data_IF_052707147135
#
_entry.id   IF_052707147135
#
_cell.length_a   1.000
_cell.length_b   1.000
_cell.length_c   1.000
_cell.angle_alpha   90.00
_cell.angle_beta   90.00
_cell.angle_gamma   90.00
#
_symmetry.space_group_name_H-M   'P 1'
#
loop_
_entity.id
_entity.type
_entity.pdbx_description
1 polymer ?
#
# COMPACT_ATOMS: atom_id res chain seq x y z
N UNK A 1 -9.50 -5.05 -21.16
CA UNK A 1 -9.23 -5.83 -20.25
C UNK A 1 -10.42 -6.03 -19.16
N UNK A 2 -11.36 -4.99 -18.72
CA UNK A 2 -12.16 -5.04 -17.84
C UNK A 2 -11.72 -5.45 -16.83
N UNK A 3 -10.91 -5.00 -16.07
CA UNK A 3 -10.57 -5.77 -14.61
C UNK A 3 -9.25 -4.75 -14.57
N UNK A 4 -8.95 -4.78 -12.39
CA UNK A 4 -7.90 -4.43 -11.80
C UNK A 4 -6.69 -4.94 -12.82
N UNK A 5 -5.73 -3.89 -13.33
CA UNK A 5 -3.94 -4.06 -13.43
C UNK A 5 -3.39 -3.96 -12.24
N UNK A 6 -2.41 -4.70 -11.84
CA UNK A 6 -1.35 -4.36 -10.78
C UNK A 6 -0.12 -3.57 -11.89
N UNK A 7 0.58 -2.52 -11.33
CA UNK A 7 1.28 -2.06 -11.92
C UNK A 7 2.66 -2.31 -13.39
N UNK A 8 2.85 -3.71 -12.68
CA UNK A 8 3.99 -4.07 -14.02
C UNK A 8 2.78 -5.24 -15.18
N UNK A 9 1.60 -4.97 -15.00
CA UNK A 9 0.66 -5.24 -15.93
C UNK A 9 0.36 -3.98 -17.25
N UNK A 10 0.90 -2.54 -16.70
CA UNK A 10 0.60 -1.35 -17.31
C UNK A 10 1.88 -1.25 -18.55
N UNK A 11 1.51 -0.79 -19.61
CA UNK A 11 2.91 -0.35 -20.07
C UNK A 11 2.60 0.86 -20.96
N UNK A 12 3.37 2.01 -21.00
CA UNK A 12 3.31 3.47 -21.06
C UNK A 12 1.67 4.06 -21.95
N UNK A 13 0.48 3.99 -20.27
CA UNK A 13 -0.50 3.94 -19.89
C UNK A 13 -1.50 3.16 -20.57
N UNK A 14 -0.84 1.92 -20.82
CA UNK A 14 -2.32 0.96 -21.30
C UNK A 14 -2.09 -0.64 -20.53
N UNK A 15 -3.07 -1.33 -21.01
CA UNK A 15 -3.01 -2.57 -20.27
C UNK A 15 -2.09 -3.40 -21.66
N UNK A 16 -1.20 -4.27 -20.78
CA UNK A 16 -0.05 -5.37 -21.60
C UNK A 16 -0.62 -6.41 -22.40
N UNK A 17 -1.78 -6.54 -22.40
CA UNK A 17 -2.87 -7.53 -23.20
C UNK A 17 -3.65 -6.68 -24.03
N UNK A 18 -4.53 -6.00 -23.82
CA UNK A 18 -5.81 -5.74 -24.48
C UNK A 18 -4.99 -4.16 -25.18
N UNK A 19 -3.77 -3.66 -24.77
CA UNK A 19 -3.20 -2.17 -25.58
C UNK A 19 -4.21 -1.24 -25.65
N UNK A 20 -5.58 -1.23 -24.47
CA UNK A 20 -6.50 -0.48 -24.03
C UNK A 20 -6.04 0.55 -23.06
N UNK A 21 -6.27 1.81 -23.52
CA UNK A 21 -5.42 2.62 -22.22
C UNK A 21 -6.29 2.81 -20.69
N UNK A 22 -5.50 2.94 -19.80
CA UNK A 22 -5.92 2.59 -18.70
C UNK A 22 -6.36 3.99 -18.13
N UNK A 23 -7.83 3.59 -17.30
CA UNK A 23 -8.60 4.61 -16.22
C UNK A 23 -8.35 4.42 -15.00
N UNK A 24 -8.11 5.62 -14.04
CA UNK A 24 -8.53 5.49 -12.23
C UNK A 24 -9.59 4.94 -12.04
N UNK A 25 -10.04 4.37 -11.47
CA UNK A 25 -11.75 4.31 -10.94
C UNK A 25 -11.52 3.90 -9.72
N UNK A 26 -12.45 4.69 -8.47
CA UNK A 26 -13.27 4.05 -7.63
C UNK A 26 -14.14 3.50 -8.07
N UNK A 27 -13.74 1.82 -7.48
CA UNK A 27 -14.29 0.51 -7.76
C UNK A 27 -14.81 -0.11 -6.09
N UNK A 28 -15.99 -0.51 -6.18
CA UNK A 28 -15.86 -1.49 -4.93
C UNK A 28 -15.45 -2.87 -4.67
N UNK A 29 -14.65 -2.91 -3.66
CA UNK A 29 -13.78 -4.47 -3.45
C UNK A 29 -13.79 -4.95 -2.37
N UNK A 30 -13.37 -5.89 -2.31
CA UNK A 30 -13.26 -6.79 -0.93
C UNK A 30 -11.16 -6.35 -0.21
N UNK A 31 -11.12 -6.17 0.84
CA UNK A 31 -10.03 -5.56 1.63
C UNK A 31 -10.44 -7.31 2.63
N UNK A 32 -8.67 -7.33 2.68
CA UNK A 32 -8.88 -8.35 4.20
C UNK A 32 -7.60 -6.82 5.12
N UNK A 33 -7.94 -6.89 6.33
CA UNK A 33 -7.17 -6.27 7.49
C UNK A 33 -5.90 -6.53 7.67
N UNK A 34 -5.36 -7.17 6.67
CA UNK A 34 -3.61 -7.36 7.03
C UNK A 34 -2.99 -5.96 7.56
N UNK A 35 -3.67 -4.62 8.09
CA UNK A 35 -2.80 -3.95 8.63
C UNK A 35 -3.07 -3.86 9.86
N UNK A 36 -3.84 -4.56 10.71
CA UNK A 36 -4.67 -5.17 12.37
C UNK A 36 -3.15 -5.89 12.74
N UNK A 37 -2.43 -6.85 11.78
CA UNK A 37 -1.78 -7.36 11.75
C UNK A 37 0.01 -7.09 12.15
N UNK A 38 0.02 -5.64 11.49
CA UNK A 38 1.40 -4.98 10.72
C UNK A 38 2.51 -5.06 11.99
N UNK A 39 2.29 -4.61 13.05
CA UNK A 39 2.99 -4.86 14.51
C UNK A 39 3.36 -6.13 14.57
N UNK A 40 2.35 -7.40 14.56
CA UNK A 40 2.99 -8.58 14.96
C UNK A 40 3.66 -9.37 13.76
N UNK A 41 3.39 -8.45 12.79
CA UNK A 41 3.95 -9.14 11.60
C UNK A 41 5.42 -8.61 11.40
N UNK A 42 5.75 -7.39 11.99
CA UNK A 42 6.91 -6.62 12.20
C UNK A 42 7.54 -7.36 13.53
N UNK A 43 7.42 -7.67 14.57
CA UNK A 43 7.93 -7.45 15.59
C UNK A 43 8.48 -9.39 15.68
N UNK A 44 7.76 -10.01 15.33
CA UNK A 44 8.18 -11.75 15.12
C UNK A 44 9.12 -11.68 13.84
N UNK A 45 9.70 -10.87 13.26
CA UNK A 45 10.68 -11.18 12.22
C UNK A 45 11.88 -12.16 12.71
N UNK A 46 12.05 -10.76 13.70
CA UNK A 46 13.59 -11.18 14.72
C UNK A 46 13.57 -12.97 14.81
N UNK A 47 12.46 -13.14 15.71
CA UNK A 47 12.73 -14.53 15.50
C UNK A 47 12.84 -15.85 14.41
N UNK A 48 12.71 -14.99 13.45
CA UNK A 48 12.29 -16.10 12.26
C UNK A 48 13.59 -16.52 11.83
N UNK A 49 14.18 -17.66 11.90
CA UNK A 49 15.66 -18.62 11.42
C UNK A 49 15.08 -18.02 9.39
N UNK A 50 15.45 -16.75 8.66
CA UNK A 50 14.98 -16.45 7.27
C UNK A 50 16.40 -15.57 7.34
N UNK A 51 16.46 -15.76 6.01
CA UNK A 51 17.59 -14.82 5.26
C UNK A 51 17.89 -13.62 5.83
N UNK A 52 18.49 -12.77 6.37
CA UNK A 52 18.18 -10.89 6.64
C UNK A 52 18.15 -10.42 5.59
N UNK A 53 18.19 -10.34 4.14
CA UNK A 53 17.62 -9.60 2.93
C UNK A 53 16.19 -10.12 2.61
N UNK A 54 15.49 -11.26 2.91
CA UNK A 54 14.25 -11.62 3.47
C UNK A 54 12.94 -10.43 4.06
N UNK A 55 13.99 -10.95 5.33
CA UNK A 55 13.94 -10.15 6.60
C UNK A 55 12.86 -8.26 6.87
N UNK A 56 14.47 -7.85 5.81
CA UNK A 56 14.78 -6.47 5.43
C UNK A 56 13.79 -6.39 4.45
N UNK A 57 13.60 -6.79 3.81
CA UNK A 57 12.25 -6.37 2.79
C UNK A 57 10.99 -6.20 2.90
N UNK A 58 10.37 -7.66 3.83
CA UNK A 58 9.45 -7.33 4.74
C UNK A 58 9.16 -6.41 5.79
N UNK A 59 10.48 -5.74 6.31
CA UNK A 59 10.30 -4.62 7.48
C UNK A 59 10.29 -3.27 7.08
N UNK A 60 10.82 -3.44 5.64
CA UNK A 60 10.73 -2.11 4.20
C UNK A 60 9.37 -2.01 3.69
N UNK A 61 8.56 -3.09 3.68
CA UNK A 61 7.47 -3.04 3.55
C UNK A 61 6.25 -2.60 4.16
N UNK A 62 6.31 -3.49 5.13
CA UNK A 62 5.10 -2.95 6.38
C UNK A 62 5.75 -1.37 6.91
N UNK A 63 6.89 -0.69 6.79
CA UNK A 63 6.98 0.42 7.07
C UNK A 63 6.74 1.16 8.15
N UNK A 64 6.61 0.55 9.28
CA UNK A 64 6.64 1.41 10.72
C UNK A 64 7.44 2.23 10.52
N UNK A 65 6.65 3.35 10.90
CA UNK A 65 7.01 5.04 10.89
C UNK A 65 6.33 5.58 12.62
N UNK A 66 7.10 6.01 12.99
CA UNK A 66 6.67 6.96 14.37
C UNK A 66 6.75 8.48 14.19
N UNK A 67 5.92 9.07 14.14
CA UNK A 67 5.99 10.62 13.94
C UNK A 67 4.50 11.19 14.72
N UNK A 68 4.15 12.56 14.16
CA UNK A 68 3.14 12.89 14.75
C UNK A 68 2.31 13.54 14.00
N UNK A 69 0.78 13.38 14.21
CA UNK A 69 -0.46 13.88 13.54
C UNK A 69 0.00 15.43 14.08
N UNK A 70 -0.39 16.25 12.92
CA UNK A 70 -0.46 18.00 13.02
C UNK A 70 -1.48 18.62 12.63
N UNK A 71 -2.35 19.13 13.18
CA UNK A 71 -3.49 19.72 12.99
C UNK A 71 -3.27 21.14 12.49
N UNK A 72 -3.50 21.67 11.32
CA UNK A 72 -3.30 23.21 11.41
C UNK A 72 -5.01 23.49 10.78
N UNK A 73 -5.50 24.49 11.56
CA UNK A 73 -6.53 25.29 11.39
C UNK A 73 -7.06 26.19 10.34
N UNK A 74 -7.95 26.07 8.84
CA UNK A 74 -7.78 26.83 8.35
C UNK A 74 -8.42 28.01 8.41
N UNK A 75 -7.64 29.21 8.07
CA UNK A 75 -8.00 30.43 8.17
C UNK A 75 -9.46 30.71 7.55
N UNK A 76 -10.10 31.14 8.97
CA UNK A 76 -12.00 31.92 8.94
C UNK A 76 -12.65 30.85 8.61
N UNK A 77 -12.01 29.58 8.93
CA UNK A 77 -12.99 28.26 9.24
C UNK A 77 -12.63 27.95 10.18
N UNK A 78 -13.45 26.62 10.95
CA UNK A 78 -13.47 25.68 11.85
C UNK A 78 -12.73 24.47 11.77
N UNK A 79 -12.22 24.11 10.15
CA UNK A 79 -11.95 22.91 9.51
C UNK A 79 -10.45 23.04 10.03
N UNK A 80 -10.00 21.92 9.80
CA UNK A 80 -8.82 21.65 10.02
C UNK A 80 -7.99 20.76 8.72
N UNK A 81 -6.64 21.39 8.26
CA UNK A 81 -6.05 20.36 7.52
C UNK A 81 -5.32 19.43 8.45
N UNK A 82 -5.00 18.02 8.36
CA UNK A 82 -4.47 17.08 9.08
C UNK A 82 -2.93 16.98 8.21
N UNK A 83 -1.52 16.55 8.60
CA UNK A 83 -0.95 16.26 8.85
C UNK A 83 0.10 14.72 8.95
N UNK A 84 0.56 13.94 8.65
CA UNK A 84 1.31 13.47 9.49
C UNK A 84 3.29 13.36 8.95
N UNK A 85 3.75 13.43 9.94
CA UNK A 85 5.09 14.02 9.57
C UNK A 85 5.94 12.81 11.14
N UNK A 86 6.84 12.43 10.35
CA UNK A 86 8.00 11.58 10.87
C UNK A 86 9.22 12.27 11.31
N UNK A 87 9.39 13.59 10.76
CA UNK A 87 10.12 15.11 11.55
C UNK A 87 9.30 16.25 11.77
N UNK A 88 8.95 15.94 13.29
CA UNK A 88 8.46 16.82 14.01
C UNK A 88 9.36 17.78 14.74
N UNK A 89 10.52 17.79 14.70
CA UNK A 89 11.76 18.56 14.99
C UNK A 89 11.83 19.73 14.03
N UNK A 90 10.72 19.24 12.64
CA UNK A 90 11.35 20.22 11.41
C UNK A 90 10.05 21.45 11.09
N UNK A 91 8.95 20.89 12.36
CA UNK A 91 7.58 21.78 12.45
C UNK A 91 7.68 23.33 12.01
N UNK A 92 9.11 23.74 12.60
CA UNK A 92 9.24 25.35 12.47
C UNK A 92 9.67 26.00 11.14
N UNK A 93 10.33 25.45 10.47
CA UNK A 93 10.63 24.92 8.91
C UNK A 93 9.48 25.33 7.91
N UNK A 94 8.49 25.09 8.75
CA UNK A 94 7.26 24.92 7.48
C UNK A 94 6.56 26.28 6.98
N UNK A 95 6.80 26.19 5.36
CA UNK A 95 6.38 27.09 4.88
C UNK A 95 5.26 27.52 4.15
N UNK A 96 4.38 26.07 3.68
CA UNK A 96 3.22 25.83 3.30
C UNK A 96 2.84 24.59 3.41
N UNK A 97 1.70 24.23 3.22
CA UNK A 97 1.46 23.19 2.56
C UNK A 97 0.76 22.40 1.62
N UNK A 98 1.02 21.28 1.20
CA UNK A 98 0.58 20.84 -0.07
C UNK A 98 -0.73 19.56 0.39
N UNK A 99 -1.60 20.03 -0.65
CA UNK A 99 -3.03 18.52 -0.76
C UNK A 99 -2.81 17.90 -2.05
N UNK A 100 -3.27 16.74 -1.85
CA UNK A 100 -3.61 15.74 -3.03
C UNK A 100 -4.29 16.63 -3.97
N UNK A 101 -4.21 16.20 -5.56
CA UNK A 101 -5.01 16.59 -6.37
C UNK A 101 -6.74 16.18 -5.83
N UNK A 102 -6.60 14.65 -5.71
CA UNK A 102 -7.87 13.72 -5.54
C UNK A 102 -8.56 14.00 -3.65
N UNK A 103 -7.86 15.11 -3.17
CA UNK A 103 -8.37 15.83 -1.73
C UNK A 103 -9.51 16.06 -2.17
N UNK A 104 -10.77 15.71 -1.07
CA UNK A 104 -12.46 16.85 -1.01
C UNK A 104 -11.84 18.09 -1.69
N UNK A 105 -11.15 18.67 -0.42
CA UNK A 105 -11.22 19.93 -0.51
C UNK A 105 -10.47 20.85 -1.77
N UNK A 106 -9.75 19.94 -2.96
CA UNK A 106 -8.99 20.03 -4.23
C UNK A 106 -10.30 19.71 -5.01
N UNK A 107 -10.96 19.22 -4.77
CA UNK A 107 -12.14 18.41 -5.79
C UNK A 107 -12.97 20.03 -5.95
N UNK A 108 -13.55 20.63 -4.70
CA UNK A 108 -14.61 21.67 -4.34
C UNK A 108 -14.47 23.07 -4.23
N UNK A 109 -12.64 23.09 -4.58
CA UNK A 109 -11.91 24.41 -5.54
C UNK A 109 -12.29 24.17 -6.66
N UNK A 110 -12.02 23.21 -7.55
CA UNK A 110 -12.23 22.86 -9.01
C UNK A 110 -13.65 23.10 -9.32
N UNK A 111 -14.51 23.00 -8.53
CA UNK A 111 -16.00 23.29 -9.07
C UNK A 111 -15.99 24.77 -9.38
N UNK A 112 -15.05 25.86 -8.34
CA UNK A 112 -15.50 27.03 -8.46
C UNK A 112 -14.42 27.89 -9.14
N UNK A 113 -13.25 27.29 -9.34
CA UNK A 113 -12.19 28.19 -10.30
C UNK A 113 -11.90 26.81 -11.38
N UNK A 114 -11.52 27.19 -12.78
CA UNK A 114 -11.46 26.86 -13.76
C UNK A 114 -9.94 26.82 -13.81
N UNK A 115 -8.90 27.54 -12.82
CA UNK A 115 -7.71 26.79 -13.40
C UNK A 115 -7.19 25.52 -12.42
N UNK A 116 -7.96 25.80 -11.56
CA UNK A 116 -8.08 24.75 -10.41
C UNK A 116 -8.37 23.07 -10.97
N UNK A 117 -9.23 23.05 -11.85
CA UNK A 117 -9.81 22.32 -12.34
C UNK A 117 -9.19 21.85 -13.75
N UNK A 118 -8.74 22.38 -14.30
CA UNK A 118 -7.46 22.48 -16.13
C UNK A 118 -6.50 21.68 -14.87
N UNK A 119 -5.64 22.56 -13.81
CA UNK A 119 -4.73 21.81 -12.98
C UNK A 119 -4.98 20.33 -12.56
N UNK A 120 -6.27 19.90 -11.90
CA UNK A 120 -6.48 18.39 -11.49
C UNK A 120 -6.73 17.73 -12.65
N UNK A 121 -7.24 18.28 -14.28
CA UNK A 121 -7.35 17.32 -15.18
C UNK A 121 -5.61 16.96 -15.70
N UNK A 122 -4.82 17.97 -15.62
CA UNK A 122 -3.14 17.69 -16.15
C UNK A 122 -2.95 16.62 -15.28
N UNK A 123 -3.58 16.79 -13.89
CA UNK A 123 -2.69 15.58 -13.15
C UNK A 123 -3.08 14.39 -12.88
N UNK A 124 -3.75 14.15 -13.75
CA UNK A 124 -4.64 12.84 -14.20
C UNK A 124 -4.07 12.56 -15.26
N UNK A 125 -3.60 13.12 -16.20
CA UNK A 125 -2.16 12.67 -17.32
C UNK A 125 -1.45 12.09 -17.15
N UNK A 126 -0.66 12.58 -15.63
CA UNK A 126 0.75 11.99 -15.56
C UNK A 126 0.09 10.86 -14.57
N UNK A 127 1.38 10.20 -14.75
CA UNK A 127 0.97 8.27 -14.41
C UNK A 127 1.47 8.24 -12.95
N UNK A 128 0.38 7.45 -12.35
CA UNK A 128 -0.43 7.16 -11.36
C UNK A 128 0.78 6.03 -10.75
N UNK A 129 1.97 5.74 -11.06
CA UNK A 129 2.92 5.12 -10.42
C UNK A 129 3.96 5.57 -9.73
N UNK A 130 4.18 5.63 -8.07
CA UNK A 130 4.66 6.00 -7.35
C UNK A 130 6.26 6.34 -7.84
N UNK A 131 6.93 5.36 -8.22
CA UNK A 131 8.42 5.04 -8.67
C UNK A 131 8.49 6.69 -9.85
N UNK A 132 7.04 6.64 -10.84
CA UNK A 132 7.45 8.13 -12.10
C UNK A 132 7.43 9.09 -11.00
N UNK A 133 6.49 9.12 -10.32
CA UNK A 133 6.27 10.28 -9.47
C UNK A 133 7.39 11.12 -8.74
N UNK A 134 8.03 10.27 -8.59
CA UNK A 134 9.64 10.38 -7.83
C UNK A 134 10.48 11.56 -8.71
N UNK A 135 10.39 11.27 -10.36
CA UNK A 135 11.11 11.69 -11.09
C UNK A 135 10.48 12.85 -12.43
N UNK A 136 9.30 12.89 -12.06
CA UNK A 136 8.45 14.30 -12.44
C UNK A 136 8.53 15.16 -11.97
N UNK A 137 8.50 16.29 -12.79
CA UNK A 137 8.45 17.85 -12.22
C UNK A 137 7.16 18.07 -11.21
N UNK A 138 7.74 18.71 -10.13
CA UNK A 138 7.13 19.19 -9.20
C UNK A 138 6.15 19.94 -9.76
N UNK A 139 4.83 19.96 -9.38
CA UNK A 139 3.71 20.78 -10.59
C UNK A 139 2.90 21.12 -9.02
N UNK A 140 2.38 22.66 -9.05
CA UNK A 140 1.37 23.02 -8.06
C UNK A 140 0.60 24.25 -8.41
N UNK A 141 -0.76 24.54 -7.92
CA UNK A 141 -1.04 25.81 -7.60
C UNK A 141 -1.92 26.13 -6.58
N UNK A 142 -1.71 27.81 -6.32
CA UNK A 142 -1.88 28.08 -5.03
C UNK A 142 -3.44 28.29 -5.04
N UNK A 143 -3.88 27.35 -3.88
CA UNK A 143 -5.62 27.49 -3.93
C UNK A 143 -6.05 28.60 -2.96
N UNK A 144 -5.27 29.92 -2.89
CA UNK A 144 -5.21 31.14 -1.92
C UNK A 144 -6.06 30.88 -0.23
N UNK A 145 -5.83 29.49 -0.16
CA UNK A 145 -6.67 29.10 0.86
C UNK A 145 -5.03 29.04 2.62
N UNK A 146 -5.23 29.77 3.10
CA UNK A 146 -4.36 30.06 4.40
C UNK A 146 -5.04 28.92 5.46
N UNK A 147 -3.40 28.55 6.08
CA UNK A 147 -3.58 27.68 7.66
C UNK A 147 -3.04 28.26 8.52
N UNK A 148 -3.37 28.09 9.43
CA UNK A 148 -2.47 28.77 10.90
C UNK A 148 -1.67 27.60 11.82
N UNK A 149 -0.65 28.40 11.31
CA UNK A 149 0.59 27.39 12.15
C UNK A 149 0.38 26.86 13.43
N UNK A 150 0.10 25.80 14.17
CA UNK A 150 -0.29 25.45 15.27
C UNK A 150 0.68 26.29 16.63
N UNK A 151 1.64 26.33 16.04
CA UNK A 151 2.88 26.45 17.49
C UNK A 151 2.86 28.27 17.24
N UNK A 152 3.23 28.25 16.52
CA UNK A 152 3.86 30.10 16.47
C UNK A 152 2.40 30.87 15.38
N UNK A 153 1.11 30.73 15.14
CA UNK A 153 0.38 31.84 14.97
C UNK A 153 0.55 31.43 13.56
N UNK A 154 1.56 32.02 12.67
CA UNK A 154 1.85 32.30 11.66
C UNK A 154 0.75 31.60 10.50
N UNK A 155 0.37 32.63 9.13
CA UNK A 155 -0.24 32.14 8.20
C UNK A 155 0.38 31.39 7.52
N UNK A 156 0.29 29.80 6.61
CA UNK A 156 0.98 29.21 5.72
C UNK A 156 -0.03 29.22 4.47
N UNK A 157 0.22 29.09 3.16
CA UNK A 157 -0.48 29.12 1.68
C UNK A 157 -0.31 27.35 1.75
N UNK A 158 -1.71 27.09 1.19
CA UNK A 158 -2.16 25.98 0.69
C UNK A 158 -1.97 25.80 -0.83
N UNK A 159 -1.72 24.50 -1.16
CA UNK A 159 -1.33 24.26 -2.70
C UNK A 159 -1.87 23.36 -2.62
N UNK A 160 -2.04 22.82 -4.15
CA UNK A 160 -2.71 21.40 -4.40
C UNK A 160 -1.38 21.06 -5.56
N UNK A 161 -0.43 19.72 -4.79
CA UNK A 161 0.70 19.35 -5.46
C UNK A 161 0.56 17.98 -6.29
N UNK A 162 1.09 18.16 -7.69
CA UNK A 162 1.25 16.61 -8.41
C UNK A 162 2.04 15.05 -7.36
N UNK A 163 2.52 15.88 -6.97
CA UNK A 163 3.91 14.89 -5.98
C UNK A 163 2.90 14.50 -4.18
N UNK A 164 1.52 15.00 -3.92
CA UNK A 164 0.66 14.55 -3.19
C UNK A 164 0.13 13.11 -3.24
N UNK A 165 0.25 12.13 -2.81
CA UNK A 165 -1.09 11.24 -2.83
C UNK A 165 -1.81 11.12 -1.79
N UNK A 166 -3.15 10.98 -1.90
CA UNK A 166 -4.29 10.89 -1.33
C UNK A 166 -3.92 9.69 0.27
N UNK A 167 -3.47 8.48 -0.56
CA UNK A 167 -3.45 7.13 -0.36
C UNK A 167 -2.34 7.09 1.01
N UNK A 168 -1.31 8.41 1.03
CA UNK A 168 -0.30 8.29 2.07
C UNK A 168 -0.67 9.30 2.93
N UNK A 169 -1.13 8.60 4.36
CA UNK A 169 -1.34 9.85 5.13
C UNK A 169 -2.73 10.18 4.98
N UNK A 170 -2.44 11.23 4.97
CA UNK A 170 -4.04 12.20 5.01
C UNK A 170 -4.40 12.90 3.62
N UNK A 171 -3.31 12.58 3.08
CA UNK A 171 -3.33 13.66 1.67
C UNK A 171 -3.02 14.99 1.81
N UNK A 172 -2.77 15.22 2.67
CA UNK A 172 -1.74 16.48 3.17
C UNK A 172 -0.27 16.25 3.71
N UNK A 173 0.33 17.17 3.20
CA UNK A 173 2.03 16.67 3.95
C UNK A 173 2.26 18.21 4.06
N UNK A 174 2.95 18.83 5.16
CA UNK A 174 3.88 20.13 4.99
C UNK A 174 5.00 19.88 4.18
N UNK A 175 4.95 21.23 4.40
CA UNK A 175 6.51 21.60 3.29
C UNK A 175 7.30 22.37 4.11
N UNK A 176 8.75 21.65 4.04
CA UNK A 176 9.92 21.82 4.79
C UNK A 176 11.01 22.24 4.03
N UNK A 177 10.90 22.96 3.04
CA UNK A 177 12.40 23.13 1.76
C UNK A 177 13.48 23.29 2.43
N UNK A 178 13.18 23.90 4.23
CA UNK A 178 14.83 23.90 4.02
C UNK A 178 15.57 22.36 4.89
N UNK A 179 14.65 21.21 4.38
CA UNK A 179 15.03 19.94 5.31
C UNK A 179 14.33 19.09 4.56
N UNK A 180 14.02 19.07 3.34
CA UNK A 180 13.44 18.37 2.12
C UNK A 180 13.41 18.38 0.60
N UNK A 181 13.90 17.76 0.06
CA UNK A 181 14.74 17.96 -1.27
C UNK A 181 13.55 18.03 -2.50
N UNK A 182 12.43 17.70 -1.94
CA UNK A 182 10.99 17.74 -3.05
C UNK A 182 10.66 18.98 -3.20
N UNK A 183 10.27 19.44 -1.64
CA UNK A 183 9.91 20.50 -1.04
C UNK A 183 10.92 21.92 -1.37
N UNK A 184 11.97 21.53 -1.26
CA UNK A 184 12.95 22.13 -2.19
C UNK A 184 12.66 22.89 -3.01
N UNK A 185 12.67 21.52 -3.73
CA UNK A 185 12.52 21.59 -5.06
C UNK A 185 10.79 22.78 -5.55
N UNK A 186 10.13 22.11 -5.00
CA UNK A 186 8.70 22.98 -5.23
C UNK A 186 8.76 24.31 -4.82
N UNK A 187 9.68 24.89 -3.72
CA UNK A 187 9.59 25.83 -2.63
C UNK A 187 10.64 27.19 -3.91
N UNK A 188 11.59 26.24 -4.26
CA UNK A 188 12.50 27.13 -5.42
C UNK A 188 11.85 27.51 -6.28
N UNK A 189 11.04 26.81 -7.09
CA UNK A 189 10.21 26.91 -8.62
C UNK A 189 9.04 28.04 -8.05
N UNK A 190 8.30 27.85 -7.12
CA UNK A 190 6.88 28.92 -6.79
C UNK A 190 7.49 29.97 -5.59
N UNK A 191 8.61 30.40 -5.58
CA UNK A 191 9.17 31.41 -5.05
C UNK A 191 8.71 31.68 -3.73
N UNK A 192 8.16 30.17 -3.27
CA UNK A 192 7.88 30.11 -1.51
C UNK A 192 9.30 29.91 -0.63
N UNK A 193 8.59 30.79 0.51
CA UNK A 193 10.03 30.63 1.54
C UNK A 193 10.78 29.41 2.35
N UNK A 194 11.85 29.62 2.10
CA UNK A 194 12.74 28.36 2.35
C UNK A 194 13.55 28.99 3.88
N UNK A 195 12.84 28.01 4.95
CA UNK A 195 13.32 27.98 6.01
C UNK A 195 14.28 26.99 7.12
N UNK A 196 15.40 27.65 7.29
CA UNK A 196 16.34 26.64 8.02
C UNK A 196 16.31 26.46 9.60
N UNK A 197 16.12 25.16 9.96
CA UNK A 197 15.77 24.85 11.23
C UNK A 197 16.92 23.92 12.16
N UNK A 198 17.69 23.55 10.84
CA UNK A 198 18.85 22.44 11.95
C UNK A 198 20.09 22.96 11.28
N UNK A 199 20.90 23.14 12.41
CA UNK A 199 22.12 24.04 11.97
C UNK A 199 23.14 23.03 11.00
N UNK A 200 24.06 23.46 10.36
CA UNK A 200 25.17 22.34 9.45
C UNK A 200 26.34 23.79 9.14
N UNK A 201 27.35 23.28 9.30
CA UNK A 201 29.04 23.59 8.91
C UNK A 201 28.41 24.30 7.20
N UNK A 202 27.87 23.11 6.29
CA UNK A 202 27.55 23.67 5.16
C UNK A 202 26.46 24.61 4.47
N UNK A 203 26.92 25.22 3.68
CA UNK A 203 25.96 26.69 3.50
C UNK A 203 25.31 26.10 2.17
N UNK A 204 24.97 24.76 2.05
CA UNK A 204 23.84 23.70 1.18
C UNK A 204 22.74 23.37 2.07
N UNK A 205 21.70 23.82 1.27
CA UNK A 205 19.93 23.46 1.66
C UNK A 205 19.43 22.53 0.61
N UNK A 206 18.52 21.53 0.89
CA UNK A 206 18.58 20.77 1.96
C UNK A 206 19.15 20.17 2.90
N UNK A 207 18.78 20.51 4.34
CA UNK A 207 19.42 19.64 4.72
C UNK A 207 18.75 18.40 5.62
N UNK A 208 18.87 17.42 5.05
CA UNK A 208 18.26 16.02 5.05
C UNK A 208 18.48 15.50 6.56
N UNK A 209 19.71 15.46 6.53
CA UNK A 209 19.81 14.83 8.60
C UNK A 209 19.38 15.25 9.22
N UNK A 210 19.45 14.54 10.40
CA UNK A 210 19.36 15.14 12.12
C UNK A 210 20.27 15.62 12.36
N UNK A 211 20.15 16.86 13.40
CA UNK A 211 20.68 17.81 14.24
C UNK A 211 20.72 18.19 15.07
N UNK A 212 21.36 19.95 15.39
CA UNK A 212 20.71 20.96 16.39
C UNK A 212 20.04 21.31 15.71
N UNK A 213 18.71 21.83 16.80
CA UNK A 213 17.61 23.23 16.10
C UNK A 213 18.19 24.33 16.21
N UNK A 214 17.87 25.12 15.39
CA UNK A 214 17.91 26.79 15.06
C UNK A 214 16.78 27.48 14.61
N UNK A 215 16.56 28.37 14.81
CA UNK A 215 15.61 29.26 14.47
C UNK A 215 13.81 28.20 14.81
N UNK A 216 13.73 27.73 15.76
CA UNK A 216 12.96 26.91 16.63
C UNK A 216 12.43 27.39 17.60
N UNK A 217 12.51 28.78 18.00
CA UNK A 217 12.25 29.34 19.63
C UNK A 217 12.84 28.45 20.91
N UNK A 218 12.00 28.03 21.69
CA UNK A 218 12.64 27.31 22.95
C UNK A 218 13.11 26.19 22.97
N UNK A 219 13.33 25.73 21.46
CA UNK A 219 13.79 24.06 20.96
C UNK A 219 15.17 24.60 20.39
N UNK A 220 15.70 25.90 20.57
CA UNK A 220 17.05 26.17 19.98
C UNK A 220 18.19 25.44 20.71
N UNK A 221 19.06 24.44 19.91
CA UNK A 221 20.55 23.68 20.48
C UNK A 221 20.25 22.54 20.76
N UNK A 222 18.67 22.11 20.68
CA UNK A 222 18.46 20.47 21.32
C UNK A 222 18.57 19.58 19.92
N UNK A 223 18.67 18.44 20.29
CA UNK A 223 18.91 17.39 19.02
C UNK A 223 17.93 17.22 18.61
N UNK A 224 17.66 16.92 17.36
CA UNK A 224 16.31 16.87 16.36
C UNK A 224 15.68 15.99 17.57
N UNK A 225 15.56 14.73 17.99
CA UNK A 225 15.41 13.78 18.97
C UNK A 225 14.84 14.26 19.51
N UNK A 226 15.01 14.78 21.07
CA UNK A 226 14.52 15.69 22.00
C UNK A 226 14.05 16.74 21.61
N UNK A 227 14.02 17.77 20.46
CA UNK A 227 12.55 18.68 19.91
C UNK A 227 11.73 17.83 19.53
N UNK A 228 11.81 16.72 18.82
CA UNK A 228 10.70 15.97 18.34
C UNK A 228 10.05 15.41 19.16
N UNK A 229 10.08 15.15 20.83
CA UNK A 229 9.43 14.77 21.96
C UNK A 229 8.53 15.58 22.62
N UNK A 230 9.46 16.77 22.57
CA UNK A 230 9.04 18.27 23.32
C UNK A 230 7.94 18.45 22.21
N UNK A 231 8.39 18.85 21.44
CA UNK A 231 7.33 19.53 19.91
C UNK A 231 6.00 18.96 20.28
N UNK A 232 6.03 17.25 19.96
CA UNK A 232 4.82 16.61 20.08
C UNK A 232 4.00 16.57 21.29
N UNK A 233 4.59 16.59 22.44
CA UNK A 233 3.96 16.86 23.73
C UNK A 233 3.73 18.53 23.63
N UNK A 234 4.06 19.34 23.17
CA UNK A 234 3.40 20.88 23.08
C UNK A 234 2.10 21.04 22.17
N UNK A 235 2.31 20.26 20.92
CA UNK A 235 0.87 20.16 19.88
C UNK A 235 -0.08 19.19 20.87
N UNK A 236 0.24 18.03 21.31
CA UNK A 236 -0.80 17.28 22.46
C UNK A 236 -1.43 18.34 23.29
N UNK A 237 -0.68 19.43 24.66
CA UNK A 237 -0.88 20.54 24.81
C UNK A 237 -2.34 21.46 24.53
N UNK A 238 -1.93 21.87 22.86
CA UNK A 238 -2.52 22.59 22.52
C UNK A 238 -3.59 22.14 22.19
N UNK A 239 -3.99 20.75 22.18
CA UNK A 239 -4.84 20.13 21.18
C UNK A 239 -4.93 19.94 19.43
N UNK A 240 -3.46 20.38 18.68
CA UNK A 240 -3.54 20.43 17.71
C UNK A 240 -2.84 18.90 16.90
N UNK A 241 -2.34 18.40 17.83
CA UNK A 241 -1.56 16.87 17.37
C UNK A 241 -1.22 16.24 18.47
N UNK A 242 -0.91 14.91 18.02
CA UNK A 242 -0.55 13.41 18.97
C UNK A 242 0.39 12.75 18.28
N UNK A 243 0.66 11.73 19.18
CA UNK A 243 1.58 10.52 18.74
C UNK A 243 1.02 10.13 17.58
N UNK A 244 1.47 9.42 16.43
CA UNK A 244 1.17 8.92 15.65
C UNK A 244 1.68 7.65 14.79
N UNK A 245 1.64 6.41 14.57
CA UNK A 245 2.28 5.37 14.49
C UNK A 245 1.54 5.45 13.14
N UNK A 246 2.50 5.17 12.05
CA UNK A 246 1.47 4.99 10.16
C UNK A 246 2.50 3.86 10.08
N UNK A 247 1.65 2.69 9.22
CA UNK A 247 2.34 1.58 8.60
C UNK A 247 2.49 2.20 7.19
N UNK A 248 3.51 1.57 6.29
CA UNK A 248 3.34 1.55 4.94
C UNK A 248 2.50 0.69 4.26
N UNK A 249 2.45 0.02 5.02
CA UNK A 249 1.41 -1.49 4.69
C UNK A 249 -0.27 -1.01 4.91
N UNK A 250 -0.95 -1.55 3.53
CA UNK A 250 -1.99 -1.19 2.96
C UNK A 250 -2.89 -2.94 3.46
N UNK A 251 -4.07 -2.22 3.27
CA UNK A 251 -5.30 -3.78 3.39
C UNK A 251 -4.68 -4.62 2.26
N UNK A 252 -5.16 -5.28 2.52
CA UNK A 252 -4.72 -6.43 0.61
C UNK A 252 -5.84 -6.65 0.35
N UNK A 253 -6.09 -6.01 -0.84
CA UNK A 253 -7.21 -6.23 -1.84
C UNK A 253 -7.09 -7.25 -2.25
N UNK A 254 -8.31 -8.52 -1.79
CA UNK A 254 -8.42 -9.83 -2.46
C UNK A 254 -9.68 -9.50 -3.65
N UNK A 255 -10.01 -8.68 -4.33
CA UNK A 255 -11.15 -8.71 -5.20
C UNK A 255 -10.21 -8.67 -6.89
N UNK A 256 -11.47 -9.78 -7.91
CA UNK A 256 -10.02 -9.59 -9.36
C UNK A 256 -11.29 -9.98 -10.04
N UNK A 257 -11.79 -9.13 -11.21
CA UNK A 257 -12.61 -9.35 -11.56
C UNK A 257 -12.41 -10.26 -13.12
N UNK A 258 -12.32 -11.57 -12.65
CA UNK A 258 -11.93 -12.68 -13.94
C UNK A 258 -12.92 -13.54 -13.97
N UNK A 259 -13.29 -14.69 -15.17
CA UNK A 259 -13.46 -15.68 -14.94
C UNK A 259 -13.19 -16.61 -14.03
N UNK A 260 -11.89 -17.01 -14.11
CA UNK A 260 -11.27 -17.87 -13.36
C UNK A 260 -10.94 -17.58 -11.95
N UNK A 261 -10.95 -18.42 -10.76
CA UNK A 261 -10.30 -18.00 -9.60
C UNK A 261 -11.41 -18.53 -7.95
N UNK A 262 -11.29 -18.72 -6.88
CA UNK A 262 -12.02 -18.74 -6.10
C UNK A 262 -13.29 -17.66 -5.86
N UNK A 263 -14.36 -17.89 -5.99
CA UNK A 263 -15.42 -16.72 -6.45
C UNK A 263 -15.88 -16.74 -4.65
N UNK A 264 -15.85 -15.70 -4.01
CA UNK A 264 -16.40 -14.33 -3.01
C UNK A 264 -17.54 -14.95 -2.48
N UNK A 265 -17.47 -15.53 -1.33
CA UNK A 265 -18.64 -16.33 -0.66
C UNK A 265 -19.32 -15.23 0.11
N UNK A 266 -20.30 -14.21 -1.64
CA UNK A 266 -20.71 -13.06 -0.53
C UNK A 266 -21.75 -13.15 -1.67
N UNK A 267 -23.41 -12.24 -1.13
CA UNK A 267 -24.59 -12.36 -1.96
C UNK A 267 -24.79 -11.23 -1.38
N UNK A 268 -25.49 -10.41 -2.26
CA UNK A 268 -26.26 -8.92 -2.12
C UNK A 268 -27.55 -8.93 -2.17
N UNK A 269 -28.22 -7.96 -1.09
CA UNK A 269 -30.12 -8.04 -0.78
C UNK A 269 -29.86 -6.35 -1.14
N UNK A 270 -30.58 -6.17 -2.43
CA UNK A 270 -29.98 -4.57 -2.69
C UNK A 270 -28.52 -3.97 -2.80
N UNK A 271 -28.04 -3.50 -2.00
CA UNK A 271 -26.61 -2.90 -1.74
C UNK A 271 -25.88 -4.03 -0.28
N UNK A 272 -26.55 -4.57 0.09
CA UNK A 272 -26.71 -5.03 1.81
C UNK A 272 -25.46 -5.91 1.32
N UNK A 273 -23.83 -5.89 1.77
CA UNK A 273 -23.47 -7.23 1.71
C UNK A 273 -23.69 -8.60 2.46
N UNK A 274 -23.84 -9.88 2.50
CA UNK A 274 -24.14 -11.07 3.35
C UNK A 274 -23.18 -12.30 2.94
N UNK A 275 -22.65 -12.84 3.87
CA UNK A 275 -21.88 -14.64 3.49
C UNK A 275 -22.96 -15.01 3.44
N UNK A 276 -23.01 -16.41 2.35
CA UNK A 276 -23.81 -17.07 1.89
C UNK A 276 -23.45 -18.60 3.10
N UNK A 277 -24.64 -18.92 2.97
CA UNK A 277 -25.21 -19.78 4.15
C UNK A 277 -24.06 -21.30 3.45
N UNK A 278 -23.68 -22.10 4.49
CA UNK A 278 -22.78 -23.14 4.58
C UNK A 278 -23.29 -24.21 3.66
N UNK A 279 -24.74 -24.43 4.19
CA UNK A 279 -26.18 -25.11 2.94
C UNK A 279 -25.83 -24.60 1.42
N UNK A 280 -25.36 -23.50 1.16
CA UNK A 280 -25.24 -23.30 -0.19
C UNK A 280 -23.60 -23.24 -0.73
N UNK A 281 -22.87 -23.74 -0.06
CA UNK A 281 -21.75 -23.83 -0.13
C UNK A 281 -21.15 -25.21 -1.46
N UNK A 282 -20.42 -25.80 -2.23
CA UNK A 282 -19.44 -24.46 -2.54
C UNK A 282 -20.08 -24.04 -4.05
N UNK A 283 -19.79 -22.75 -4.30
CA UNK A 283 -19.95 -21.79 -4.65
C UNK A 283 -19.04 -22.59 -6.16
N UNK A 284 -19.57 -22.77 -7.38
CA UNK A 284 -19.17 -23.39 -8.44
C UNK A 284 -19.30 -22.50 -9.72
N UNK A 285 -18.12 -22.37 -10.19
CA UNK A 285 -17.64 -21.42 -11.52
C UNK A 285 -18.85 -21.73 -12.23
N UNK A 286 -19.21 -20.99 -13.33
CA UNK A 286 -20.15 -21.90 -14.44
C UNK A 286 -19.53 -22.70 -15.91
N UNK A 287 -19.71 -23.25 -16.35
CA UNK A 287 -19.23 -24.03 -17.06
C UNK A 287 -18.68 -23.48 -18.41
N UNK A 288 -17.88 -23.46 -19.10
CA UNK A 288 -17.41 -22.62 -20.13
C UNK A 288 -17.83 -23.49 -21.25
N UNK A 289 -18.52 -22.95 -22.36
CA UNK A 289 -18.91 -23.28 -23.85
C UNK A 289 -17.63 -23.62 -24.35
N UNK A 290 -17.16 -24.84 -25.71
CA UNK A 290 -15.88 -24.58 -25.92
C UNK A 290 -15.80 -23.88 -26.88
N UNK A 291 -16.68 -23.34 -27.42
CA UNK A 291 -16.52 -22.51 -28.60
C UNK A 291 -16.74 -20.89 -28.17
N UNK A 292 -16.58 -20.38 -26.54
CA UNK A 292 -16.80 -18.99 -26.34
C UNK A 292 -15.83 -18.47 -25.70
N UNK A 293 -15.61 -17.37 -25.81
CA UNK A 293 -14.09 -16.93 -24.93
C UNK A 293 -14.77 -16.71 -23.39
N UNK A 294 -13.93 -16.97 -22.73
CA UNK A 294 -14.18 -16.45 -21.24
C UNK A 294 -14.74 -14.84 -21.30
N UNK A 295 -15.56 -14.61 -20.44
CA UNK A 295 -16.26 -13.57 -19.93
C UNK A 295 -15.80 -13.16 -18.71
N UNK A 296 -15.82 -11.96 -18.03
CA UNK A 296 -15.91 -12.00 -16.51
C UNK A 296 -16.83 -12.48 -15.77
N UNK A 297 -17.07 -13.08 -14.95
CA UNK A 297 -17.87 -13.22 -14.26
C UNK A 297 -19.78 -12.18 -14.17
N UNK A 298 -19.15 -11.31 -13.73
CA UNK A 298 -20.10 -9.91 -14.23
C UNK A 298 -20.93 -9.78 -15.27
N UNK A 299 -20.41 -10.20 -16.29
CA UNK A 299 -21.33 -10.51 -17.78
C UNK A 299 -21.95 -11.67 -17.22
N UNK A 300 -21.83 -12.78 -16.74
CA UNK A 300 -22.67 -13.82 -16.76
C UNK A 300 -23.74 -13.37 -15.27
N UNK A 301 -25.10 -13.31 -16.09
CA UNK A 301 -26.50 -13.21 -15.30
C UNK A 301 -27.01 -14.61 -14.91
N UNK A 302 -26.84 -15.54 -15.46
CA UNK A 302 -27.28 -16.98 -14.53
C UNK A 302 -26.06 -16.91 -13.04
N UNK A 303 -24.61 -16.66 -12.93
CA UNK A 303 -23.96 -16.69 -11.95
C UNK A 303 -24.30 -15.85 -11.11
N UNK A 304 -24.76 -14.26 -11.21
CA UNK A 304 -24.72 -13.56 -10.41
C UNK A 304 -26.19 -13.30 -9.89
N UNK A 305 -27.55 -13.70 -10.94
CA UNK A 305 -28.69 -13.70 -10.14
C UNK A 305 -29.17 -15.04 -10.01
N UNK A 306 -29.67 -14.76 -8.68
CA UNK A 306 -29.96 -15.96 -8.10
C UNK A 306 -31.33 -15.41 -7.31
N UNK A 307 -32.32 -16.73 -6.78
CA UNK A 307 -33.29 -16.57 -6.62
C UNK A 307 -33.75 -15.35 -5.54
N UNK A 308 -35.23 -15.37 -5.81
CA UNK A 308 -35.68 -14.00 -4.67
C UNK A 308 -35.04 -12.48 -4.47
N UNK A 309 -34.33 -12.29 -6.30
CA UNK A 309 -33.80 -10.77 -6.53
C UNK A 309 -32.64 -10.45 -5.53
N UNK A 310 -31.87 -11.85 -5.29
CA UNK A 310 -30.79 -11.97 -4.84
C UNK A 310 -29.42 -11.63 -5.81
N UNK A 311 -28.25 -11.36 -5.38
CA UNK A 311 -27.12 -11.18 -6.57
C UNK A 311 -25.61 -11.91 -5.56
N UNK A 312 -24.80 -12.59 -6.50
CA UNK A 312 -23.87 -13.34 -5.90
C UNK A 312 -22.87 -12.05 -6.41
N UNK A 313 -21.74 -11.83 -5.37
CA UNK A 313 -20.50 -11.88 -6.02
C UNK A 313 -19.89 -11.91 -6.83
N UNK A 314 -19.55 -11.08 -8.29
CA UNK A 314 -18.95 -11.11 -8.96
C UNK A 314 -17.07 -11.78 -9.11
N UNK A 315 -16.73 -11.16 -8.48
CA UNK A 315 -15.30 -10.98 -8.01
C UNK A 315 -15.29 -12.00 -7.87
N UNK A 316 -13.87 -12.83 -7.98
CA UNK A 316 -13.32 -13.89 -7.55
C UNK A 316 -11.81 -13.43 -6.26
N UNK A 317 -11.56 -14.35 -5.70
CA UNK A 317 -10.29 -13.83 -4.48
C UNK A 317 -9.27 -14.06 -5.66
N UNK A 318 -8.45 -12.87 -4.97
CA UNK A 318 -6.76 -13.39 -5.53
C UNK A 318 -5.81 -14.53 -5.31
N UNK A 319 -5.35 -14.94 -6.31
CA UNK A 319 -4.71 -16.34 -6.00
C UNK A 319 -3.56 -16.30 -5.01
N UNK A 320 -3.64 -15.14 -4.26
CA UNK A 320 -2.82 -15.48 -3.02
C UNK A 320 -3.55 -15.94 -1.83
N UNK A 321 -4.69 -15.76 -1.84
CA UNK A 321 -5.86 -16.18 -1.01
C UNK A 321 -5.55 -17.99 -0.96
N UNK A 322 -5.40 -18.25 -1.96
CA UNK A 322 -5.58 -19.72 -2.17
C UNK A 322 -4.03 -20.22 -1.47
N UNK A 323 -2.97 -19.77 -1.89
CA UNK A 323 -1.37 -20.16 -1.61
C UNK A 323 -1.32 -19.63 -0.14
N UNK A 324 -1.89 -18.87 0.49
CA UNK A 324 -1.62 -18.65 2.19
C UNK A 324 -1.60 -19.40 2.78
N UNK A 325 -2.56 -20.54 2.49
CA UNK A 325 -2.58 -21.58 3.55
C UNK A 325 -2.71 -23.01 2.79
N UNK A 326 -2.37 -23.30 1.35
CA UNK A 326 -2.24 -24.83 0.92
C UNK A 326 -1.77 -25.52 1.92
N UNK A 327 -0.17 -24.88 2.39
CA UNK A 327 0.47 -26.13 3.04
C UNK A 327 -0.21 -26.63 4.08
N UNK A 328 -1.13 -26.09 4.95
CA UNK A 328 -1.81 -26.58 5.78
C UNK A 328 -2.81 -27.28 5.30
N UNK A 329 -3.40 -26.72 4.35
CA UNK A 329 -4.85 -28.05 3.98
C UNK A 329 -3.71 -29.17 3.53
N UNK A 330 -2.48 -29.32 3.63
CA UNK A 330 -2.32 -30.10 2.98
C UNK A 330 -1.52 -31.62 3.76
N UNK A 331 -1.35 -30.99 4.78
CA UNK A 331 -1.84 -31.70 5.94
C UNK A 331 -2.41 -32.82 6.36
N UNK A 332 -4.26 -32.37 5.88
CA UNK A 332 -5.27 -32.91 6.17
C UNK A 332 -6.13 -33.09 4.76
N UNK A 333 -5.25 -33.29 3.23
CA UNK A 333 -5.80 -33.25 1.77
C UNK A 333 -6.97 -34.25 1.63
N UNK A 334 -7.35 -35.19 2.82
CA UNK A 334 -8.39 -36.10 2.11
C UNK A 334 -9.43 -36.15 3.27
N UNK A 335 -9.26 -35.20 3.83
CA UNK A 335 -10.59 -34.99 4.93
C UNK A 335 -11.47 -34.29 4.63
N UNK A 336 -12.42 -34.71 4.11
CA UNK A 336 -13.63 -34.28 3.46
C UNK A 336 -14.71 -33.44 4.30
N UNK A 337 -14.64 -33.10 5.39
CA UNK A 337 -15.30 -32.96 6.83
C UNK A 337 -15.01 -31.52 7.13
N UNK A 338 -14.03 -31.37 7.18
CA UNK A 338 -13.31 -30.01 8.08
C UNK A 338 -12.27 -30.12 7.29
N UNK A 339 -11.88 -28.37 7.26
CA UNK A 339 -10.40 -27.90 6.83
C UNK A 339 -8.88 -28.42 6.97
N UNK A 340 -8.96 -28.44 8.37
CA UNK A 340 -7.94 -29.24 9.19
C UNK A 340 -8.14 -30.01 9.83
N UNK A 341 -7.51 -31.00 10.06
CA UNK A 341 -7.22 -32.24 11.31
C UNK A 341 -6.24 -32.36 12.53
N UNK A 342 -5.84 -33.01 13.12
CA UNK A 342 -4.96 -33.33 14.34
C UNK A 342 -3.48 -33.24 13.30
N UNK A 343 -3.61 -34.06 11.84
CA UNK A 343 -2.63 -33.99 11.13
C UNK A 343 -1.89 -32.63 11.34
N UNK A 344 -2.82 -31.79 11.16
CA UNK A 344 -1.87 -30.13 10.89
C UNK A 344 -1.21 -29.44 12.10
N UNK A 345 -1.54 -29.69 13.27
CA UNK A 345 -0.40 -29.79 14.60
C UNK A 345 0.59 -30.10 14.65
N UNK A 346 0.45 -31.75 13.72
CA UNK A 346 1.71 -32.41 14.08
C UNK A 346 2.47 -31.55 13.35
N UNK A 347 2.12 -31.34 11.58
CA UNK A 347 3.17 -31.28 10.66
C UNK A 347 3.47 -29.64 10.30
N UNK A 348 2.88 -29.00 11.35
CA UNK A 348 2.95 -27.22 11.29
C UNK A 348 3.80 -26.96 12.55
N UNK A 349 4.71 -25.83 12.27
CA UNK A 349 5.21 -25.66 11.44
C UNK A 349 5.51 -26.05 10.75
N UNK A 350 6.03 -25.60 8.97
CA UNK A 350 7.18 -26.40 8.26
C UNK A 350 8.35 -26.49 8.70
N UNK A 351 9.26 -27.49 8.59
CA UNK A 351 11.07 -27.21 9.07
C UNK A 351 11.60 -26.75 7.81
N UNK A 352 11.23 -27.03 6.73
CA UNK A 352 11.92 -25.47 5.59
C UNK A 352 11.09 -25.53 4.22
N UNK A 353 10.64 -24.25 4.00
CA UNK A 353 10.31 -23.50 2.62
C UNK A 353 11.26 -23.11 2.06
N UNK A 354 11.66 -23.43 0.87
CA UNK A 354 11.82 -23.33 -0.48
C UNK A 354 11.17 -22.96 -1.42
N UNK A 355 12.10 -21.35 -1.94
CA UNK A 355 11.13 -20.66 -2.92
C UNK A 355 12.18 -19.54 -3.29
N UNK A 356 11.29 -18.50 -4.37
CA UNK A 356 12.14 -17.31 -4.85
C UNK A 356 12.16 -16.22 -3.82
N UNK A 357 13.32 -15.43 -3.99
CA UNK A 357 12.87 -14.71 -3.08
C UNK A 357 12.03 -13.26 -3.65
N UNK A 358 11.46 -13.23 -4.82
CA UNK A 358 10.42 -12.15 -5.12
C UNK A 358 9.11 -12.18 -4.70
N UNK A 359 8.97 -13.56 -3.73
CA UNK A 359 7.71 -13.77 -2.94
C UNK A 359 7.98 -13.05 -1.58
N UNK A 360 8.88 -12.12 -1.05
CA UNK A 360 9.33 -12.39 -0.25
C UNK A 360 8.38 -11.26 0.67
N UNK A 361 7.60 -10.54 -0.16
CA UNK A 361 6.43 -9.41 0.28
C UNK A 361 5.22 -9.69 -0.35
N UNK A 362 5.30 -10.89 -0.91
CA UNK A 362 3.91 -11.50 -1.38
C UNK A 362 3.33 -12.77 -0.64
N UNK A 363 3.90 -13.64 -1.26
CA UNK A 363 3.54 -15.16 -0.78
C UNK A 363 4.34 -15.50 0.49
N UNK A 364 4.84 -14.57 0.65
CA UNK A 364 5.91 -15.56 2.27
C UNK A 364 5.23 -14.79 3.09
N UNK A 365 4.75 -12.81 2.91
CA UNK A 365 3.93 -12.58 4.04
C UNK A 365 2.78 -12.36 4.16
N UNK A 366 1.91 -12.91 3.08
CA UNK A 366 0.41 -13.24 3.09
C UNK A 366 0.06 -14.23 3.43
N UNK A 367 1.11 -15.28 3.60
CA UNK A 367 1.35 -16.61 4.22
C UNK A 367 1.43 -16.39 6.20
N UNK A 368 2.21 -15.71 6.20
CA UNK A 368 2.66 -15.41 7.74
C UNK A 368 1.09 -14.44 8.10
N UNK A 369 0.87 -13.58 7.47
CA UNK A 369 -0.64 -13.12 7.95
C UNK A 369 -2.18 -13.85 7.84
N UNK A 370 -1.65 -14.61 7.00
CA UNK A 370 -3.28 -15.67 6.79
C UNK A 370 -2.84 -16.97 8.66
N UNK A 371 -1.94 -17.11 8.83
CA UNK A 371 -1.53 -18.35 9.31
C UNK A 371 -1.99 -17.95 11.17
N UNK A 372 -1.85 -16.35 11.15
CA UNK A 372 -1.68 -15.82 12.49
C UNK A 372 -3.39 -15.34 12.41
N UNK A 373 -4.34 -14.96 11.30
CA UNK A 373 -5.42 -14.79 11.58
C UNK A 373 -6.18 -16.06 11.95
N UNK A 374 -5.87 -17.52 11.44
CA UNK A 374 -6.24 -18.72 11.41
C UNK A 374 -6.00 -19.62 12.57
N UNK A 375 -4.45 -19.03 13.08
CA UNK A 375 -4.38 -19.26 15.03
C UNK A 375 -5.79 -18.71 15.83
N UNK A 376 -5.90 -17.31 15.22
CA UNK A 376 -6.88 -16.65 16.41
C UNK A 376 -7.96 -17.11 16.24
N UNK A 377 -8.71 -17.66 15.39
CA UNK A 377 -10.08 -18.38 15.44
C UNK A 377 -10.09 -19.59 15.43
N UNK A 378 -8.77 -19.96 16.14
CA UNK A 378 -8.72 -21.80 17.32
C UNK A 378 -8.20 -22.52 15.79
N UNK A 379 -7.95 -22.35 13.99
CA UNK A 379 -7.72 -23.67 13.27
C UNK A 379 -6.21 -23.92 13.27
N UNK A 380 -5.24 -23.45 13.58
CA UNK A 380 -3.79 -23.50 13.57
C UNK A 380 -3.18 -23.07 14.56
N UNK A 381 -2.17 -23.65 15.50
CA UNK A 381 -1.29 -23.51 16.23
C UNK A 381 0.32 -22.90 15.92
N UNK A 382 0.56 -22.11 16.78
CA UNK A 382 1.64 -21.52 16.61
C UNK A 382 1.89 -20.04 16.17
N UNK A 383 2.49 -19.56 15.62
CA UNK A 383 2.97 -17.71 15.27
C UNK A 383 3.13 -17.62 14.06
N UNK A 384 3.91 -18.93 13.25
CA UNK A 384 4.55 -18.69 12.44
C UNK A 384 4.27 -20.12 11.33
N UNK A 385 4.18 -19.89 10.00
CA UNK A 385 3.77 -21.36 9.27
C UNK A 385 4.81 -21.74 8.73
N UNK A 386 6.36 -21.10 8.84
CA UNK A 386 7.41 -21.51 8.43
C UNK A 386 8.85 -21.42 9.25
N UNK A 387 9.41 -22.76 10.09
CA UNK A 387 10.25 -22.38 11.02
C UNK A 387 12.12 -21.54 9.97
N UNK A 388 12.02 -22.56 8.93
CA UNK A 388 13.28 -21.95 8.41
C UNK A 388 13.02 -21.73 6.64
N UNK A 389 13.46 -20.58 6.00
CA UNK A 389 13.73 -20.04 5.13
C UNK A 389 14.89 -20.42 3.93
N UNK A 390 14.77 -21.46 3.14
CA UNK A 390 15.67 -21.12 1.67
C UNK A 390 15.50 -20.33 0.59
N UNK A 391 15.99 -18.73 0.01
CA UNK A 391 16.00 -18.74 -0.81
C UNK A 391 16.64 -19.25 -1.98
N UNK A 392 16.00 -19.17 -3.01
CA UNK A 392 16.49 -19.32 -4.40
C UNK A 392 17.28 -18.35 -5.13
N UNK A 393 18.41 -17.51 -5.53
CA UNK A 393 18.73 -16.78 -6.35
C UNK A 393 18.00 -16.56 -7.76
N UNK A 394 17.65 -15.54 -8.13
CA UNK A 394 16.78 -15.43 -9.49
C UNK A 394 17.99 -16.58 -10.74
N UNK A 395 17.44 -17.39 -11.15
CA UNK A 395 17.90 -18.29 -12.25
C UNK A 395 18.03 -17.49 -13.57
N UNK A 396 19.06 -16.50 -14.02
CA UNK A 396 19.19 -15.52 -15.53
C UNK A 396 19.61 -16.85 -16.81
N UNK A 397 19.41 -16.59 -17.78
CA UNK A 397 20.12 -16.67 -19.04
C UNK A 397 20.49 -15.56 -19.66
N UNK A 398 21.68 -15.69 -20.10
CA UNK A 398 22.54 -14.49 -21.07
C UNK A 398 21.92 -13.05 -20.01
N UNK A 399 22.11 -12.96 -18.56
CA UNK A 399 22.08 -11.67 -18.07
C UNK A 399 20.52 -11.66 -17.89
N UNK A 400 19.42 -12.27 -18.08
CA UNK A 400 17.97 -11.80 -18.29
C UNK A 400 17.53 -12.92 -17.34
N UNK A 401 16.46 -12.36 -16.54
CA UNK A 401 15.05 -13.46 -16.33
C UNK A 401 14.71 -14.01 -17.21
N UNK A 402 14.98 -15.66 -17.19
CA UNK A 402 13.75 -16.57 -17.97
C UNK A 402 12.58 -16.17 -17.69
N UNK A 403 12.01 -15.87 -19.56
CA UNK A 403 10.55 -15.62 -19.91
C UNK A 403 10.31 -16.51 -21.11
N UNK A 404 9.21 -17.27 -20.91
CA UNK A 404 8.70 -17.82 -21.98
C UNK A 404 8.32 -16.76 -23.49
N UNK A 405 7.89 -15.66 -22.85
CA UNK A 405 7.50 -14.85 -24.11
C UNK A 405 9.11 -13.98 -24.61
N UNK A 406 10.15 -13.67 -24.34
CA UNK A 406 11.57 -13.99 -24.34
C UNK A 406 12.19 -14.41 -25.17
N UNK A 407 11.46 -16.04 -24.73
CA UNK A 407 12.31 -17.28 -25.66
C UNK A 407 13.51 -17.61 -25.17
N UNK A 408 13.98 -16.59 -23.62
CA UNK A 408 14.85 -17.27 -23.33
C UNK A 408 14.69 -18.63 -22.06
N UNK A 409 14.00 -19.59 -22.23
CA UNK A 409 14.13 -20.58 -21.62
C UNK A 409 14.90 -21.41 -21.72
N UNK A 410 15.46 -22.31 -21.00
CA UNK A 410 16.07 -23.54 -20.93
C UNK A 410 15.10 -24.57 -20.67
N UNK A 411 15.01 -25.63 -21.67
CA UNK A 411 14.73 -26.85 -21.57
C UNK A 411 15.21 -27.59 -20.60
N UNK A 412 14.86 -28.47 -19.84
CA UNK A 412 15.31 -29.11 -18.79
C UNK A 412 15.51 -30.76 -19.53
N UNK A 413 14.86 -31.08 -20.60
CA UNK A 413 14.80 -32.33 -21.44
C UNK A 413 16.36 -32.82 -21.78
N UNK A 414 17.27 -32.01 -22.03
CA UNK A 414 18.21 -32.71 -22.77
C UNK A 414 19.16 -32.87 -20.82
N UNK A 415 18.88 -32.03 -20.22
CA UNK A 415 19.84 -32.48 -18.85
C UNK A 415 18.93 -33.72 -18.30
N UNK A 416 17.91 -33.63 -18.40
CA UNK A 416 17.31 -35.03 -17.77
C UNK A 416 17.40 -36.19 -18.44
N UNK A 417 17.71 -36.27 -19.99
CA UNK A 417 18.25 -37.04 -21.15
C UNK A 417 19.79 -37.51 -20.40
N UNK A 418 20.90 -36.90 -20.17
CA UNK A 418 22.18 -36.57 -20.11
C UNK A 418 22.14 -37.35 -18.28
N UNK A 419 21.81 -36.51 -17.52
CA UNK A 419 21.94 -36.99 -16.16
C UNK A 419 21.28 -37.36 -15.36
N UNK A 420 19.96 -37.52 -15.58
CA UNK A 420 18.74 -38.25 -15.05
C UNK A 420 17.56 -36.97 -14.82
N UNK A 421 16.96 -37.35 -14.28
CA UNK A 421 15.68 -36.86 -13.47
C UNK A 421 16.02 -36.00 -12.01
N UNK A 422 16.91 -37.28 -11.41
CA UNK A 422 17.18 -36.86 -9.79
C UNK A 422 18.44 -35.83 -9.31
#
# INVERSE_FOLDING_TARGET
DETVLANEQVIDGKGWRSGAQIEIKEIDQWFIKITDYADELLDSLDDLDWPENVKLMQKNWIGKSHGAEIRYKIDKSDDFLTTFSTRPDTVFGVSFLAISPNHSLAIDLSKKDKNIFNFLEKCKEIKAAEADMAKEEKLGIDTKIKVIHPITGKKLPVWIGNFVLLDYGTGVVMGVPGHDLRDHEFATKYNLKIIQVIETKEDELPIIDKGILINSDKYNGMSSEEASNKIIDNLIDLKCGEHLIQFRLRDWGVSRQRYWGCPIPVIYEGDEPRVIEEKDMPIELPELDKNSSPIPLSQNKEFINIKDGLKRESDTFDTFMDSSWYHARFTSANNKNEIFDESTKYWLPVDLYIGGIEHAILHLLYSRFFHKALRDIGLVDGDEPFKKLLTQGMVLKDGAKMSKSKGNTVDPQPYIEKYGAD
#
